data_IF_822543767234
#
_entry.id   IF_822543767234
#
_cell.length_a   1.000
_cell.length_b   1.000
_cell.length_c   1.000
_cell.angle_alpha   90.00
_cell.angle_beta   90.00
_cell.angle_gamma   90.00
#
_symmetry.space_group_name_H-M   'P 1'
#
loop_
_entity.id
_entity.type
_entity.pdbx_description
1 polymer ?
#
# COMPACT_ATOMS: atom_id res chain seq x y z
N UNK A 1 -2.64 -6.83 -16.33
CA UNK A 1 -3.84 -6.96 -15.46
C UNK A 1 -4.08 -8.30 -15.12
N UNK A 2 -3.23 -9.82 -15.99
CA UNK A 2 -3.42 -10.48 -15.64
C UNK A 2 -2.40 -11.62 -14.54
N UNK A 3 -1.92 -10.74 -13.64
CA UNK A 3 -1.52 -10.96 -12.20
C UNK A 3 -2.32 -11.15 -10.95
N UNK A 4 -3.83 -10.36 -10.99
CA UNK A 4 -4.09 -10.08 -10.30
C UNK A 4 -5.82 -10.87 -10.15
N UNK A 5 -6.29 -11.44 -8.53
CA UNK A 5 -7.48 -12.02 -8.83
C UNK A 5 -8.61 -10.65 -8.68
N UNK A 6 -10.03 -10.55 -9.38
CA UNK A 6 -11.13 -10.04 -9.04
C UNK A 6 -11.42 -9.51 -7.50
N UNK A 7 -11.97 -8.98 -6.90
CA UNK A 7 -11.68 -8.42 -5.21
C UNK A 7 -12.93 -9.72 -4.69
N UNK A 8 -14.10 -9.77 -5.52
CA UNK A 8 -14.65 -11.27 -5.09
C UNK A 8 -13.75 -11.73 -4.60
N UNK A 9 -12.65 -12.81 -6.00
CA UNK A 9 -12.40 -13.96 -5.77
C UNK A 9 -11.03 -14.07 -4.37
N UNK A 10 -10.64 -12.70 -4.66
CA UNK A 10 -9.39 -12.46 -3.38
C UNK A 10 -9.67 -12.40 -2.31
N UNK A 11 -11.19 -11.72 -1.46
CA UNK A 11 -11.90 -11.82 -0.93
C UNK A 11 -12.24 -13.39 -0.18
N UNK A 12 -12.38 -13.88 -0.49
CA UNK A 12 -13.23 -15.72 -0.99
C UNK A 12 -11.93 -15.77 -0.44
N UNK A 13 -10.66 -15.71 -1.25
CA UNK A 13 -9.60 -16.75 -0.97
C UNK A 13 -8.85 -16.05 0.37
N UNK A 14 -9.04 -15.37 0.93
CA UNK A 14 -8.75 -14.46 2.23
C UNK A 14 -9.65 -14.51 3.43
N UNK A 15 -10.58 -15.10 3.15
CA UNK A 15 -11.80 -15.46 4.09
C UNK A 15 -12.37 -14.03 4.44
N UNK A 16 -12.20 -13.05 3.76
CA UNK A 16 -12.67 -11.60 4.06
C UNK A 16 -14.49 -12.01 3.99
N UNK A 17 -15.11 -10.83 4.30
CA UNK A 17 -16.69 -10.74 4.07
C UNK A 17 -16.60 -9.65 3.17
N UNK A 18 -17.24 -9.75 1.99
CA UNK A 18 -17.50 -8.69 0.80
C UNK A 18 -18.36 -7.63 1.38
N UNK A 19 -19.20 -7.54 2.13
CA UNK A 19 -19.50 -6.50 3.28
C UNK A 19 -18.77 -5.41 3.26
N UNK A 20 -17.40 -5.54 3.49
CA UNK A 20 -16.77 -4.87 5.10
C UNK A 20 -15.82 -3.97 4.03
N UNK A 21 -15.68 -2.77 4.68
CA UNK A 21 -14.63 -1.71 4.22
C UNK A 21 -13.20 -2.51 4.75
N UNK A 22 -11.84 -2.53 3.74
CA UNK A 22 -10.76 -3.26 4.35
C UNK A 22 -9.61 -2.47 4.09
N UNK A 23 -9.27 -1.97 4.93
CA UNK A 23 -7.63 -1.45 5.18
C UNK A 23 -6.56 -2.92 4.67
N UNK A 24 -5.87 -2.45 3.90
CA UNK A 24 -4.62 -3.13 3.46
C UNK A 24 -3.39 -2.33 4.48
N UNK A 25 -2.29 -4.03 4.01
CA UNK A 25 -1.15 -3.68 4.82
C UNK A 25 -0.59 -4.81 3.67
N UNK A 26 0.69 -4.53 2.98
CA UNK A 26 1.84 -5.80 2.43
C UNK A 26 3.34 -5.74 2.96
N UNK A 27 3.67 -6.59 3.65
CA UNK A 27 5.21 -6.55 3.79
C UNK A 27 5.76 -7.40 4.67
N UNK A 28 6.86 -7.78 4.85
CA UNK A 28 7.72 -8.18 6.27
C UNK A 28 7.01 -7.43 7.36
N UNK A 29 6.69 -8.55 8.74
CA UNK A 29 6.13 -8.16 9.67
C UNK A 29 7.45 -8.10 10.75
N UNK A 30 7.84 -6.93 10.77
CA UNK A 30 9.37 -6.31 11.22
C UNK A 30 9.49 -4.28 11.60
N UNK A 31 9.72 -4.45 12.85
CA UNK A 31 9.54 -3.03 13.07
C UNK A 31 9.25 -1.90 12.31
N UNK A 32 10.57 -2.01 11.10
CA UNK A 32 10.85 -0.75 9.94
C UNK A 32 9.40 -0.87 9.50
N UNK A 33 8.55 -1.72 9.39
CA UNK A 33 7.23 -1.60 8.46
C UNK A 33 6.14 -0.88 9.19
N UNK A 34 6.24 -0.43 10.48
CA UNK A 34 5.00 0.50 11.22
C UNK A 34 3.75 -0.69 11.64
N UNK A 35 3.57 -1.86 11.64
CA UNK A 35 2.78 -2.22 11.74
C UNK A 35 1.82 -1.96 12.52
N UNK A 36 2.44 -2.08 13.77
CA UNK A 36 1.87 -1.45 15.34
C UNK A 36 1.20 -0.22 15.50
N UNK A 37 2.07 0.87 14.44
CA UNK A 37 1.46 2.05 14.19
C UNK A 37 0.24 2.00 13.88
N UNK A 38 -0.62 1.33 12.48
CA UNK A 38 -1.22 0.79 11.97
C UNK A 38 -2.42 0.54 12.94
N UNK A 39 -1.96 -0.78 13.72
CA UNK A 39 -2.90 -1.08 14.66
C UNK A 39 -3.66 -0.18 15.65
N UNK A 40 -2.56 0.13 16.04
CA UNK A 40 -3.05 1.53 17.06
C UNK A 40 -3.99 2.62 16.29
N UNK A 41 -3.80 3.38 15.07
CA UNK A 41 -4.58 3.80 14.25
C UNK A 41 -6.04 3.35 14.28
N UNK A 42 -5.91 2.15 13.98
CA UNK A 42 -7.08 1.57 13.65
C UNK A 42 -7.78 1.41 14.74
N UNK A 43 -7.50 1.20 15.75
CA UNK A 43 -8.12 0.65 17.04
C UNK A 43 -8.44 2.59 17.49
N UNK A 44 -8.08 3.52 17.80
CA UNK A 44 -8.41 4.70 17.55
C UNK A 44 -10.02 5.47 17.21
N UNK A 45 -9.98 4.72 15.44
CA UNK A 45 -11.33 4.89 14.81
C UNK A 45 -12.33 3.41 14.41
N UNK A 46 -11.77 2.46 15.20
CA UNK A 46 -13.19 1.36 14.70
C UNK A 46 -14.38 1.42 14.91
N UNK A 47 -14.56 2.56 15.57
CA UNK A 47 -15.96 2.57 16.74
C UNK A 47 -16.52 3.55 15.65
N UNK A 48 -16.38 4.33 14.60
CA UNK A 48 -16.55 5.61 14.09
C UNK A 48 -17.26 4.75 12.47
N UNK A 49 -16.07 3.66 12.47
CA UNK A 49 -16.30 2.79 11.06
C UNK A 49 -16.67 1.26 11.63
N UNK A 50 -17.48 0.79 11.87
CA UNK A 50 -18.02 -0.60 12.54
C UNK A 50 -18.02 -1.32 10.98
N UNK A 51 -18.26 -1.18 10.38
CA UNK A 51 -18.17 -2.31 8.96
C UNK A 51 -16.78 -2.19 8.40
N UNK A 52 -15.89 -1.58 9.10
CA UNK A 52 -14.32 -1.75 8.55
C UNK A 52 -13.75 -2.89 9.12
N UNK A 53 -12.62 -3.23 8.57
CA UNK A 53 -11.55 -4.22 8.77
C UNK A 53 -10.38 -3.99 8.24
N UNK A 54 -9.46 -4.27 9.24
CA UNK A 54 -7.83 -4.20 8.62
C UNK A 54 -6.96 -5.44 8.27
N UNK A 55 -6.63 -5.96 7.35
CA UNK A 55 -5.25 -7.28 7.32
C UNK A 55 -4.35 -6.62 6.93
N UNK A 56 -3.18 -7.79 6.99
CA UNK A 56 -1.67 -7.31 7.04
C UNK A 56 -1.41 -8.81 6.49
N UNK A 57 -0.80 -9.05 4.99
CA UNK A 57 -0.28 -10.00 4.45
C UNK A 57 1.00 -9.53 4.62
N UNK A 58 1.86 -10.99 5.04
CA UNK A 58 3.02 -10.88 5.61
C UNK A 58 3.40 -11.89 6.36
N UNK A 59 5.03 -12.34 6.68
CA UNK A 59 5.01 -12.57 8.16
C UNK A 59 6.26 -12.32 8.68
N UNK A 60 6.44 -12.35 9.23
CA UNK A 60 7.98 -12.15 10.33
C UNK A 60 8.10 -12.18 12.09
N UNK A 61 9.58 -11.50 12.55
CA UNK A 61 9.42 -12.07 13.92
C UNK A 61 8.73 -11.08 14.59
N UNK A 62 7.95 -9.86 14.28
CA UNK A 62 6.78 -9.38 15.08
C UNK A 62 5.04 -10.31 15.13
N UNK A 63 5.57 -11.13 14.42
CA UNK A 63 3.83 -11.68 14.01
C UNK A 63 3.10 -12.03 15.48
N UNK A 64 3.90 -12.50 16.57
CA UNK A 64 3.76 -12.56 17.90
C UNK A 64 2.87 -11.48 18.80
N UNK A 65 3.55 -10.49 18.17
CA UNK A 65 3.61 -8.93 19.31
C UNK A 65 2.53 -8.76 18.43
N UNK A 66 2.26 -8.59 17.05
CA UNK A 66 1.28 -7.81 16.61
C UNK A 66 0.14 -8.58 16.44
N UNK A 67 0.06 -9.85 16.77
CA UNK A 67 -1.43 -10.87 17.55
C UNK A 67 -1.62 -10.18 18.97
N UNK A 68 -0.47 -10.50 19.63
CA UNK A 68 -0.49 -9.62 21.23
C UNK A 68 -1.17 -7.96 21.18
N UNK A 69 -0.73 -7.18 20.44
CA UNK A 69 -1.16 -5.88 20.14
C UNK A 69 -2.62 -6.04 19.47
N UNK A 70 -3.55 -6.59 18.51
CA UNK A 70 -4.83 -6.78 17.98
C UNK A 70 -5.33 -7.11 19.67
N UNK A 71 -4.91 -8.10 20.17
CA UNK A 71 -5.82 -8.44 21.37
C UNK A 71 -6.38 -7.24 22.32
N UNK A 72 -4.88 -6.20 22.74
CA UNK A 72 -4.83 -5.85 23.55
C UNK A 72 -5.14 -4.46 23.17
N UNK A 73 -5.60 -4.24 22.15
CA UNK A 73 -6.37 -2.44 21.47
C UNK A 73 -7.80 -3.39 21.15
N UNK A 74 -8.68 -4.50 21.53
CA UNK A 74 -9.62 -4.97 21.33
C UNK A 74 -10.19 -4.88 19.81
N UNK A 75 -9.00 -5.08 19.06
CA UNK A 75 -9.44 -5.77 17.84
C UNK A 75 -9.55 -6.74 17.13
N UNK A 76 -9.76 -8.14 18.21
CA UNK A 76 -10.39 -9.19 17.65
C UNK A 76 -11.46 -9.50 16.83
N UNK A 77 -11.02 -10.24 15.72
CA UNK A 77 -12.18 -10.40 14.87
C UNK A 77 -12.43 -8.98 13.50
N UNK A 78 -11.64 -8.06 14.33
CA UNK A 78 -11.76 -6.88 13.62
C UNK A 78 -9.90 -6.57 12.58
N UNK A 79 -9.14 -7.03 13.31
CA UNK A 79 -7.78 -6.91 12.34
C UNK A 79 -7.45 -8.31 12.34
N UNK A 80 -6.57 -8.46 11.11
CA UNK A 80 -6.31 -9.69 10.63
C UNK A 80 -5.05 -9.59 10.20
N UNK A 81 -3.99 -10.52 10.65
CA UNK A 81 -2.69 -11.32 10.34
C UNK A 81 -3.01 -12.10 9.00
N UNK A 82 -2.94 -12.21 7.94
CA UNK A 82 -2.72 -13.33 7.06
C UNK A 82 -2.10 -14.02 6.89
N UNK A 83 -1.00 -14.33 7.35
CA UNK A 83 0.29 -14.70 6.89
C UNK A 83 1.19 -14.19 5.62
N UNK A 84 1.90 -15.51 5.60
CA UNK A 84 2.68 -15.56 4.40
C UNK A 84 2.00 -16.02 3.18
N UNK A 85 1.67 -14.92 1.68
CA UNK A 85 1.20 -15.56 1.13
C UNK A 85 2.20 -15.52 -0.18
N UNK A 86 2.38 -17.14 -1.25
CA UNK A 86 3.23 -16.84 -2.12
C UNK A 86 2.32 -15.58 -3.36
N UNK A 87 2.93 -15.14 -4.23
CA UNK A 87 2.32 -13.89 -5.33
C UNK A 87 1.70 -13.00 -4.58
N UNK A 88 1.63 -12.30 -2.97
CA UNK A 88 0.78 -11.55 -2.71
C UNK A 88 -0.03 -10.84 -3.47
N UNK A 89 0.37 -10.20 -4.53
CA UNK A 89 0.20 -8.99 -5.44
C UNK A 89 -1.50 -9.50 -6.20
N UNK A 90 -1.49 -10.90 -6.18
CA UNK A 90 -2.98 -11.72 -6.78
C UNK A 90 -3.76 -11.26 -5.61
N UNK A 91 -4.00 -11.02 -4.35
CA UNK A 91 -4.43 -10.51 -3.53
C UNK A 91 -5.15 -8.70 -3.22
N UNK A 92 -3.87 -8.49 -4.02
CA UNK A 92 -4.21 -6.98 -3.34
C UNK A 92 -5.85 -6.40 -3.64
N UNK A 93 -6.20 -6.29 -4.73
CA UNK A 93 -7.58 -5.88 -5.33
C UNK A 93 -8.57 -6.57 -4.54
N UNK A 94 -8.27 -6.89 -3.25
CA UNK A 94 -9.44 -7.46 -2.06
C UNK A 94 -9.47 -6.64 -1.05
N UNK A 95 -9.18 -5.24 -1.47
CA UNK A 95 -8.59 -4.13 -0.40
C UNK A 95 -9.11 -3.05 -1.03
N UNK A 96 -9.82 -1.70 -0.02
CA UNK A 96 -10.32 -0.45 -0.66
C UNK A 96 -9.61 0.54 -0.22
N UNK A 97 -8.86 0.32 0.69
CA UNK A 97 -7.63 1.51 1.24
C UNK A 97 -6.27 0.81 1.70
N UNK A 98 -5.48 1.40 0.73
CA UNK A 98 -3.68 0.73 1.14
C UNK A 98 -2.89 1.68 1.82
N UNK A 99 -1.81 0.73 2.71
CA UNK A 99 -1.50 1.60 3.63
C UNK A 99 -0.18 0.88 3.89
N UNK A 100 0.87 1.87 3.91
CA UNK A 100 2.12 1.52 4.32
C UNK A 100 2.99 2.62 5.26
N UNK A 101 2.70 1.96 7.00
CA UNK A 101 3.10 2.96 7.32
C UNK A 101 4.64 2.92 7.29
N UNK A 102 5.45 2.56 7.17
CA UNK A 102 7.02 2.36 7.15
C UNK A 102 7.83 3.02 7.94
N UNK A 103 8.57 3.12 8.78
CA UNK A 103 9.81 4.12 9.05
C UNK A 103 10.49 4.90 8.43
N UNK A 104 11.41 3.75 7.39
CA UNK A 104 11.96 3.73 6.61
C UNK A 104 11.54 2.94 5.19
N UNK A 105 11.80 3.41 4.24
CA UNK A 105 11.69 2.23 2.38
C UNK A 105 13.09 3.05 1.60
N UNK A 106 13.67 1.95 0.40
CA UNK A 106 14.29 2.12 0.02
C UNK A 106 13.27 2.25 -1.86
N UNK A 107 12.76 2.04 -1.80
CA UNK A 107 11.71 2.05 -3.18
C UNK A 107 10.83 2.14 -3.27
N UNK A 108 9.43 1.36 -1.77
CA UNK A 108 8.40 1.79 -1.57
C UNK A 108 7.51 0.52 -2.37
N UNK A 109 8.41 -0.47 -2.90
CA UNK A 109 7.73 -1.40 -3.73
C UNK A 109 6.01 -2.21 -3.62
N UNK A 110 6.11 -2.19 -2.49
CA UNK A 110 4.45 -2.17 -1.89
C UNK A 110 3.57 -1.58 -1.92
N UNK A 111 4.10 -0.08 -2.02
CA UNK A 111 3.48 1.08 -2.36
C UNK A 111 2.40 0.92 -3.62
N UNK A 112 3.76 0.88 -4.71
CA UNK A 112 3.77 0.82 -6.50
C UNK A 112 2.64 -1.07 -6.58
N UNK A 113 2.79 -1.81 -5.92
CA UNK A 113 1.51 -2.90 -5.29
C UNK A 113 0.33 -2.36 -5.42
N UNK A 114 0.04 -1.32 -4.41
CA UNK A 114 -1.18 -1.32 -3.57
C UNK A 114 -1.83 -0.36 -5.10
N UNK A 115 -1.52 0.75 -5.65
CA UNK A 115 -1.24 1.32 -6.76
C UNK A 115 -1.85 0.45 -8.06
N UNK A 116 -1.27 -0.49 -8.47
CA UNK A 116 -1.76 -1.57 -9.45
C UNK A 116 -2.88 -2.09 -9.27
N UNK A 117 -3.47 -2.15 -7.57
CA UNK A 117 -4.34 -2.73 -7.31
C UNK A 117 -5.85 -1.93 -7.35
N UNK A 118 -5.33 -0.88 -8.14
CA UNK A 118 -6.55 0.47 -8.03
C UNK A 118 -6.81 1.20 -6.81
N UNK A 119 -6.08 0.67 -5.61
CA UNK A 119 -6.53 1.71 -4.26
C UNK A 119 -5.59 2.35 -4.29
N UNK A 120 -6.42 3.71 -3.49
CA UNK A 120 -6.00 4.76 -2.63
C UNK A 120 -4.93 4.57 -1.58
N UNK A 121 -4.02 5.59 -1.53
CA UNK A 121 -2.65 5.17 -1.07
C UNK A 121 -2.81 5.74 0.25
N UNK A 122 -2.08 5.88 1.24
CA UNK A 122 -1.75 6.04 2.68
C UNK A 122 -0.33 6.07 2.78
N UNK A 123 0.71 6.46 2.74
CA UNK A 123 1.82 5.91 3.05
C UNK A 123 2.51 6.81 3.92
N UNK A 124 3.80 6.70 4.64
CA UNK A 124 4.65 7.61 5.47
C UNK A 124 5.30 8.04 4.81
N UNK A 125 5.55 9.64 4.77
CA UNK A 125 6.35 10.90 4.19
C UNK A 125 7.81 10.17 4.01
N UNK A 126 8.45 9.49 3.88
CA UNK A 126 9.94 9.36 3.73
C UNK A 126 10.35 9.51 2.28
N UNK A 127 12.06 10.03 2.21
CA UNK A 127 12.33 10.30 0.76
C UNK A 127 12.28 9.69 -0.83
N UNK A 128 11.84 8.09 -0.33
CA UNK A 128 11.61 7.59 -1.25
C UNK A 128 10.47 7.35 -1.45
N UNK A 129 9.43 7.57 -0.95
CA UNK A 129 8.23 7.45 -0.77
C UNK A 129 7.01 8.40 -1.28
N UNK A 130 7.64 9.56 -0.76
CA UNK A 130 6.70 10.77 -0.41
C UNK A 130 6.27 11.97 -2.45
N UNK A 131 7.57 11.69 -3.42
CA UNK A 131 7.15 11.89 -4.61
C UNK A 131 6.18 10.88 -5.59
N UNK A 132 5.91 9.46 -5.06
CA UNK A 132 5.16 8.52 -5.16
C UNK A 132 3.59 8.95 -4.35
N UNK A 133 3.95 9.44 -3.25
CA UNK A 133 2.70 9.20 -2.84
C UNK A 133 1.97 10.47 -3.33
N UNK A 134 2.39 11.67 -3.42
CA UNK A 134 2.27 13.08 -3.64
C UNK A 134 1.56 12.62 -5.54
N UNK A 135 2.56 12.14 -6.91
CA UNK A 135 1.61 11.82 -7.92
C UNK A 135 0.60 11.14 -7.79
N UNK A 136 0.68 9.92 -7.30
CA UNK A 136 -0.51 9.34 -6.64
C UNK A 136 -1.56 9.84 -6.49
N UNK A 137 -1.68 11.21 -5.76
CA UNK A 137 -2.71 11.53 -5.16
C UNK A 137 -3.08 11.16 -3.92
N UNK A 138 -2.67 10.26 -3.05
CA UNK A 138 -2.71 9.58 -1.71
C UNK A 138 -2.13 10.84 -0.82
N UNK A 139 -2.65 10.20 0.53
CA UNK A 139 -2.29 11.30 1.70
C UNK A 139 -0.94 10.50 2.31
N UNK A 140 0.01 11.58 2.37
CA UNK A 140 1.24 11.16 3.17
C UNK A 140 1.07 11.45 4.79
N UNK A 141 1.62 10.45 5.14
CA UNK A 141 1.69 10.54 6.80
C UNK A 141 3.05 10.59 7.88
N UNK A 142 3.80 11.21 8.58
CA UNK A 142 4.24 11.12 9.11
C UNK A 142 5.01 9.97 9.83
N UNK A 143 6.29 9.85 9.96
CA UNK A 143 6.48 7.99 10.13
C UNK A 143 6.35 8.09 12.18
N UNK A 144 5.94 6.83 12.26
CA UNK A 144 5.74 6.70 13.77
C UNK A 144 4.39 7.52 14.15
N UNK A 145 3.86 8.32 13.48
CA UNK A 145 2.78 9.21 14.03
C UNK A 145 1.32 8.81 13.80
N UNK A 146 1.15 8.57 15.08
CA UNK A 146 -0.42 7.45 14.82
C UNK A 146 -1.91 8.15 14.80
N UNK A 147 -1.22 9.78 15.26
CA UNK A 147 -2.62 10.93 15.14
C UNK A 147 -1.94 11.11 13.38
N UNK A 148 -1.76 11.27 13.36
CA UNK A 148 -1.32 11.63 11.31
C UNK A 148 -1.88 10.36 10.67
N UNK A 149 -1.76 9.86 10.92
CA UNK A 149 -2.09 8.19 10.35
C UNK A 149 -4.01 7.70 10.62
N UNK A 150 -4.39 8.27 11.50
CA UNK A 150 -5.84 8.34 12.30
C UNK A 150 -6.24 9.17 11.56
N UNK A 151 -5.95 10.56 10.96
CA UNK A 151 -6.45 11.25 10.21
C UNK A 151 -6.92 11.73 9.16
N UNK A 152 -5.34 10.54 8.26
CA UNK A 152 -5.59 10.03 6.94
C UNK A 152 -6.46 8.58 6.86
N UNK A 153 -6.99 8.21 7.88
CA UNK A 153 -7.46 6.63 7.40
C UNK A 153 -9.03 7.32 7.78
N UNK A 154 -9.07 8.59 8.58
CA UNK A 154 -10.53 8.96 9.03
C UNK A 154 -11.07 9.80 7.65
N UNK A 155 -9.87 10.32 6.85
CA UNK A 155 -10.42 11.13 5.66
C UNK A 155 -10.87 9.99 4.42
N UNK A 156 -10.39 9.06 3.84
CA UNK A 156 -10.39 8.10 3.37
C UNK A 156 -12.00 7.12 3.33
N UNK A 157 -11.90 6.46 4.84
CA UNK A 157 -12.88 6.15 5.30
C UNK A 157 -14.75 6.81 5.17
N UNK A 158 -14.02 8.58 5.54
CA UNK A 158 -15.43 8.94 5.27
C UNK A 158 -16.08 8.96 4.10
N UNK A 159 -15.32 9.20 2.83
CA UNK A 159 -15.56 9.30 1.52
C UNK A 159 -16.40 7.88 1.27
N UNK A 160 -17.14 8.20 0.03
CA UNK A 160 -18.03 7.57 -0.59
C UNK A 160 -17.30 6.44 -1.38
N UNK A 161 -17.84 5.32 -1.83
CA UNK A 161 -17.38 4.30 -3.02
C UNK A 161 -17.08 5.13 -3.78
N UNK A 162 -17.95 5.49 -4.42
CA UNK A 162 -17.08 6.08 -5.84
C UNK A 162 -16.18 7.60 -5.60
N UNK A 163 -15.98 8.04 -4.74
CA UNK A 163 -15.02 9.15 -4.47
C UNK A 163 -13.82 7.85 -3.94
N UNK A 164 -13.84 6.72 -3.36
CA UNK A 164 -12.67 6.05 -2.49
C UNK A 164 -11.88 5.16 -3.88
N UNK A 165 -13.02 5.09 -4.98
CA UNK A 165 -12.86 4.34 -6.33
C UNK A 165 -12.26 5.43 -7.37
N UNK A 166 -12.49 6.62 -7.47
CA UNK A 166 -11.54 7.66 -7.87
C UNK A 166 -10.15 7.48 -7.44
N UNK A 167 -9.91 8.21 -6.33
CA UNK A 167 -8.53 7.96 -5.82
C UNK A 167 -7.98 6.68 -6.05
N UNK A 168 -8.57 5.71 -5.81
CA UNK A 168 -7.73 4.41 -6.79
C UNK A 168 -7.10 4.31 -8.33
N UNK A 169 -8.18 5.04 -8.79
CA UNK A 169 -7.84 5.31 -10.39
C UNK A 169 -7.11 6.11 -10.88
N UNK A 170 -6.89 7.40 -10.08
CA UNK A 170 -5.65 8.34 -9.75
C UNK A 170 -4.54 7.83 -9.89
N UNK A 171 -4.05 7.18 -8.70
CA UNK A 171 -2.85 6.27 -8.04
C UNK A 171 -2.64 5.19 -9.28
N UNK A 172 -3.86 4.62 -10.14
CA UNK A 172 -3.05 3.34 -10.87
C UNK A 172 -2.96 4.08 -12.03
N UNK A 173 -3.83 5.36 -12.87
CA UNK A 173 -2.88 6.10 -13.91
C UNK A 173 -1.54 6.73 -13.77
N UNK A 174 -1.27 7.59 -12.54
CA UNK A 174 -0.11 7.66 -12.26
C UNK A 174 0.80 6.97 -12.21
N UNK A 175 0.86 5.52 -11.49
CA UNK A 175 1.54 4.31 -11.78
C UNK A 175 1.95 3.73 -13.40
N UNK A 176 0.76 4.26 -14.21
CA UNK A 176 1.04 3.83 -15.54
C UNK A 176 1.68 4.77 -16.16
N UNK A 177 1.52 5.77 -15.98
CA UNK A 177 2.33 7.48 -17.18
C UNK A 177 3.82 6.96 -16.13
N UNK A 178 4.12 7.09 -15.31
CA UNK A 178 5.57 6.88 -14.47
C UNK A 178 6.37 5.59 -14.56
N UNK A 179 5.38 4.91 -14.37
CA UNK A 179 6.53 2.99 -13.86
C UNK A 179 6.26 2.02 -15.19
N UNK A 180 5.74 2.66 -16.56
CA UNK A 180 5.59 1.81 -17.38
C UNK A 180 6.92 0.87 -17.71
N UNK A 181 6.72 -0.49 -18.17
CA UNK A 181 8.03 -0.71 -18.56
C UNK A 181 8.42 -0.94 -19.86
N UNK A 182 8.09 -0.33 -20.67
CA UNK A 182 8.22 0.23 -22.26
C UNK A 182 8.62 1.53 -22.43
N UNK A 183 8.32 2.47 -21.56
CA UNK A 183 8.86 4.04 -21.25
C UNK A 183 9.97 3.68 -20.46
N UNK A 184 10.22 3.00 -19.60
CA UNK A 184 11.48 2.82 -19.39
C UNK A 184 12.64 2.29 -19.97
N UNK A 185 12.28 1.27 -20.69
CA UNK A 185 12.91 0.59 -21.77
C UNK A 185 13.63 1.45 -22.81
N UNK A 186 12.43 2.76 -23.09
CA UNK A 186 12.81 3.53 -23.96
C UNK A 186 13.70 4.57 -23.39
N UNK A 187 13.67 5.00 -22.76
CA UNK A 187 14.86 6.08 -21.48
C UNK A 187 15.99 5.22 -21.93
N UNK A 188 15.99 4.35 -20.90
CA UNK A 188 17.24 3.17 -20.68
C UNK A 188 18.01 3.10 -22.66
N UNK A 189 17.98 3.08 -23.39
CA UNK A 189 18.25 2.43 -24.57
C UNK A 189 18.05 3.91 -24.95
N UNK A 190 17.91 5.34 -25.07
CA UNK A 190 17.86 6.49 -25.38
C UNK A 190 19.12 6.87 -24.82
N UNK A 191 19.39 6.35 -23.41
CA UNK A 191 20.55 6.90 -22.28
C UNK A 191 22.06 6.53 -23.39
N UNK A 192 21.68 5.02 -23.56
CA UNK A 192 23.04 4.06 -24.27
C UNK A 192 23.11 4.71 -25.13
N UNK A 193 22.66 5.23 -26.22
CA UNK A 193 22.53 5.48 -27.43
C UNK A 193 23.28 6.68 -27.86
N UNK A 194 22.99 7.69 -26.62
CA UNK A 194 23.95 9.31 -26.20
C UNK A 194 25.16 8.48 -25.69
N UNK A 195 25.18 8.50 -24.71
CA UNK A 195 26.79 7.40 -24.36
C UNK A 195 27.56 7.14 -25.32
N UNK A 196 27.00 5.96 -25.96
CA UNK A 196 27.64 5.50 -27.03
C UNK A 196 27.80 6.80 -28.30
N UNK A 197 27.58 7.64 -28.65
CA UNK A 197 27.30 9.00 -29.38
C UNK A 197 28.61 9.72 -28.84
N UNK A 198 28.50 10.09 -27.51
CA UNK A 198 29.26 10.86 -27.08
C UNK A 198 31.04 10.19 -26.72
N UNK A 199 30.61 8.80 -26.62
CA UNK A 199 32.07 7.74 -26.78
C UNK A 199 32.90 8.35 -27.65
N UNK A 200 32.23 8.09 -29.31
CA UNK A 200 32.01 7.86 -30.95
C UNK A 200 32.97 9.87 -30.95
N UNK A 201 32.52 10.69 -30.55
CA UNK A 201 33.02 12.21 -30.54
C UNK A 201 34.34 12.17 -30.42
N UNK A 202 34.74 11.69 -28.91
CA UNK A 202 35.99 11.89 -27.95
C UNK A 202 36.99 10.90 -28.64
N UNK A 203 36.73 9.79 -29.45
CA UNK A 203 38.01 9.24 -30.37
C UNK A 203 38.43 10.32 -31.30
N UNK A 204 39.95 10.39 -31.13
CA UNK A 204 40.50 11.44 -32.14
C UNK A 204 40.83 10.86 -33.08
#
# INVERSE_FOLDING_TARGET
EGLQHSRERARELLGIDPSVRLIGALGRLVPIKGHTYLLQAFAAIKDKYPATQLAIIGAGREESRLAAEIERLGLSGRAHLLGFRENALQYVRAFDIWTMPSLAEGLGLALLEGMSGHLPVIASNVPAMLPLIQGAGGLPITPADVPTLVAALDNYLGLSDEELKAKGEQAYRYLQEQHDIEVFRQEYLNLIDSGLNQARKEQP
#
